data_IF_118696851025
#
_entry.id   IF_118696851025
#
_cell.length_a   1.000
_cell.length_b   1.000
_cell.length_c   1.000
_cell.angle_alpha   90.00
_cell.angle_beta   90.00
_cell.angle_gamma   90.00
#
_symmetry.space_group_name_H-M   'P 1'
#
loop_
_entity.id
_entity.type
_entity.pdbx_description
1 polymer ?
#
# COMPACT_ATOMS: atom_id res chain seq x y z
N UNK A 1 15.51 -49.92 -43.33
CA UNK A 1 14.37 -49.27 -42.57
C UNK A 1 14.74 -47.96 -42.30
N UNK A 2 13.84 -46.90 -43.05
CA UNK A 2 13.81 -45.41 -43.19
C UNK A 2 13.37 -45.11 -41.79
N UNK A 3 13.71 -44.78 -40.92
CA UNK A 3 13.22 -44.26 -39.65
C UNK A 3 11.90 -43.57 -39.48
N UNK A 4 11.09 -43.89 -38.57
CA UNK A 4 9.83 -43.71 -38.54
C UNK A 4 9.69 -42.81 -37.70
N UNK A 5 8.78 -41.56 -37.73
CA UNK A 5 8.38 -40.91 -37.00
C UNK A 5 6.98 -41.57 -36.26
N UNK A 6 6.79 -40.91 -35.14
CA UNK A 6 5.85 -42.06 -34.23
C UNK A 6 5.34 -40.41 -33.55
N UNK A 7 4.16 -40.45 -33.15
CA UNK A 7 3.71 -38.99 -32.06
C UNK A 7 2.30 -39.88 -30.92
N UNK A 8 2.31 -39.17 -30.35
CA UNK A 8 1.04 -39.88 -29.36
C UNK A 8 1.00 -38.07 -28.38
N UNK A 9 -0.71 -38.08 -29.04
CA UNK A 9 -1.48 -36.97 -27.73
C UNK A 9 -1.93 -37.63 -26.76
N UNK A 10 -1.60 -37.31 -25.56
CA UNK A 10 -2.11 -37.51 -24.23
C UNK A 10 -3.65 -36.52 -23.91
N UNK A 11 -4.59 -37.16 -23.38
CA UNK A 11 -5.53 -35.93 -23.21
C UNK A 11 -5.26 -35.10 -22.12
N UNK A 12 -6.00 -34.30 -21.83
CA UNK A 12 -5.74 -33.13 -20.21
C UNK A 12 -6.28 -33.86 -19.57
N UNK A 13 -7.11 -33.86 -19.71
CA UNK A 13 -7.58 -35.80 -18.41
C UNK A 13 -6.99 -35.99 -17.71
N UNK A 14 -5.63 -36.84 -18.75
CA UNK A 14 -4.95 -37.80 -18.30
C UNK A 14 -3.99 -36.75 -17.23
N UNK A 15 -3.39 -36.07 -18.10
CA UNK A 15 -2.34 -35.06 -17.56
C UNK A 15 -2.59 -34.55 -16.32
N UNK A 16 -4.04 -33.96 -16.14
CA UNK A 16 -4.64 -33.54 -14.45
C UNK A 16 -4.47 -34.21 -13.63
N UNK A 17 -4.54 -35.67 -13.61
CA UNK A 17 -4.02 -36.93 -12.64
C UNK A 17 -2.55 -36.92 -11.96
N UNK A 18 -1.21 -36.63 -12.70
CA UNK A 18 -0.14 -36.14 -12.61
C UNK A 18 0.01 -35.57 -11.43
N UNK A 19 0.82 -36.66 -10.33
CA UNK A 19 1.09 -35.95 -9.17
C UNK A 19 2.40 -34.98 -9.47
N UNK A 20 2.53 -33.89 -8.73
CA UNK A 20 3.77 -32.92 -8.67
C UNK A 20 5.18 -34.16 -8.50
N UNK A 21 5.89 -33.73 -9.22
CA UNK A 21 7.28 -34.38 -8.95
C UNK A 21 8.18 -35.37 -10.19
N UNK A 22 9.02 -35.95 -10.09
CA UNK A 22 9.89 -36.72 -10.88
C UNK A 22 8.48 -37.93 -11.54
N UNK A 23 8.38 -37.49 -12.82
CA UNK A 23 7.67 -38.44 -14.20
C UNK A 23 8.59 -38.97 -15.01
N UNK A 24 8.12 -40.33 -15.79
CA UNK A 24 9.01 -40.74 -16.87
C UNK A 24 8.10 -41.12 -17.88
N UNK A 25 8.31 -40.99 -19.06
CA UNK A 25 7.09 -41.65 -20.31
C UNK A 25 8.71 -42.94 -20.78
N UNK A 26 7.43 -43.82 -21.05
CA UNK A 26 7.90 -45.03 -21.67
C UNK A 26 7.25 -44.99 -22.96
N UNK A 27 8.74 -45.37 -24.27
CA UNK A 27 8.15 -46.14 -25.43
C UNK A 27 8.61 -47.41 -25.57
N UNK A 28 7.71 -48.51 -26.31
CA UNK A 28 8.28 -49.72 -26.78
C UNK A 28 8.23 -50.21 -27.90
N UNK A 29 8.93 -50.87 -29.05
CA UNK A 29 8.52 -51.36 -29.84
C UNK A 29 9.28 -52.36 -30.11
N UNK A 30 8.39 -53.56 -30.60
CA UNK A 30 8.34 -55.00 -31.28
C UNK A 30 8.84 -55.10 -32.89
N UNK A 31 9.70 -55.74 -33.52
CA UNK A 31 9.64 -56.05 -34.68
C UNK A 31 8.29 -57.11 -35.19
N UNK A 32 8.03 -57.37 -36.50
CA UNK A 32 8.00 -58.95 -36.68
C UNK A 32 8.52 -60.02 -36.19
N UNK A 33 9.78 -60.25 -35.83
CA UNK A 33 10.37 -61.28 -35.43
C UNK A 33 10.08 -61.09 -34.02
N UNK A 34 9.30 -60.55 -33.51
CA UNK A 34 9.49 -60.30 -31.98
C UNK A 34 10.14 -59.83 -30.83
N UNK A 35 11.56 -59.16 -31.61
CA UNK A 35 12.47 -58.34 -31.53
C UNK A 35 12.15 -57.50 -30.42
N UNK A 36 12.21 -56.69 -29.22
CA UNK A 36 11.43 -55.50 -28.84
C UNK A 36 12.64 -54.51 -28.63
N UNK A 37 12.63 -53.28 -28.59
CA UNK A 37 13.16 -52.32 -28.13
C UNK A 37 12.14 -51.00 -27.00
N UNK A 38 12.85 -50.52 -25.88
CA UNK A 38 12.59 -49.59 -25.21
C UNK A 38 13.40 -48.43 -25.29
N UNK A 39 12.63 -47.18 -25.06
CA UNK A 39 13.01 -45.91 -24.35
C UNK A 39 12.34 -45.28 -23.57
N UNK A 40 13.34 -44.72 -22.64
CA UNK A 40 12.68 -44.17 -21.31
C UNK A 40 13.46 -42.36 -21.47
N UNK A 41 12.29 -41.55 -21.02
CA UNK A 41 12.37 -39.94 -21.27
C UNK A 41 12.00 -39.63 -19.87
N UNK A 42 12.80 -38.73 -18.73
CA UNK A 42 12.61 -38.56 -17.73
C UNK A 42 12.09 -36.74 -17.51
N UNK A 43 10.98 -36.32 -17.06
CA UNK A 43 10.65 -35.44 -17.03
C UNK A 43 9.92 -34.70 -15.53
N UNK A 44 9.74 -33.42 -15.27
CA UNK A 44 9.13 -33.28 -13.93
C UNK A 44 7.94 -32.90 -14.15
N UNK A 45 6.51 -33.00 -13.42
CA UNK A 45 5.55 -32.19 -13.11
C UNK A 45 5.25 -31.23 -11.85
N UNK A 46 4.79 -29.93 -12.40
CA UNK A 46 4.60 -28.80 -11.35
C UNK A 46 3.28 -28.28 -11.64
N UNK A 47 1.87 -28.67 -10.96
CA UNK A 47 1.16 -27.75 -11.80
C UNK A 47 0.70 -27.31 -10.20
N UNK A 48 1.44 -27.14 -9.15
CA UNK A 48 0.65 -26.15 -7.92
C UNK A 48 1.24 -24.77 -8.30
N UNK A 49 0.76 -24.14 -7.99
CA UNK A 49 0.68 -22.27 -7.84
C UNK A 49 1.00 -22.38 -6.32
N UNK A 50 2.02 -21.35 -6.97
CA UNK A 50 2.32 -20.67 -5.91
C UNK A 50 1.48 -19.73 -4.93
N UNK A 51 1.70 -18.67 -3.30
CA UNK A 51 1.36 -18.34 -3.17
C UNK A 51 2.12 -16.51 -3.69
N UNK A 52 1.29 -15.95 -3.58
CA UNK A 52 1.33 -14.51 -2.92
C UNK A 52 0.84 -13.56 -2.38
N UNK A 53 1.34 -11.92 -1.63
CA UNK A 53 0.76 -11.72 -0.40
C UNK A 53 1.23 -10.24 -0.63
N UNK A 54 0.26 -8.94 -0.32
CA UNK A 54 0.80 -7.72 0.30
C UNK A 54 0.83 -7.38 1.30
N UNK A 55 1.96 -6.90 1.70
CA UNK A 55 1.86 -6.15 3.20
C UNK A 55 0.94 -4.42 3.56
N UNK A 56 0.57 -4.64 4.64
CA UNK A 56 0.27 -3.05 5.03
C UNK A 56 0.94 -1.93 3.87
N UNK A 57 0.23 -1.22 3.33
CA UNK A 57 1.13 -0.29 2.48
C UNK A 57 1.18 0.83 3.24
N UNK A 58 2.43 2.07 3.14
CA UNK A 58 2.33 3.01 3.65
C UNK A 58 2.14 2.76 5.60
N UNK A 59 2.36 1.44 6.06
CA UNK A 59 1.92 1.77 7.73
C UNK A 59 0.56 1.20 7.67
N UNK A 60 -0.49 1.99 6.86
CA UNK A 60 -2.05 2.07 7.42
C UNK A 60 -2.96 1.59 6.32
N UNK A 61 -2.21 1.53 5.09
CA UNK A 61 -2.85 1.37 3.93
C UNK A 61 -3.70 3.16 3.58
N UNK A 62 -3.22 3.77 4.00
CA UNK A 62 -3.74 4.95 3.59
C UNK A 62 -2.23 5.91 3.08
N UNK A 63 -2.43 6.63 1.96
CA UNK A 63 -0.89 7.27 1.18
C UNK A 63 -1.30 8.75 1.91
N UNK A 64 -0.80 9.66 2.51
CA UNK A 64 -0.87 10.63 2.83
C UNK A 64 0.29 11.69 2.47
N UNK A 65 0.02 13.26 2.06
CA UNK A 65 0.93 13.67 1.41
C UNK A 65 2.62 13.74 1.56
N UNK A 66 2.35 13.53 2.72
CA UNK A 66 3.91 13.51 3.28
C UNK A 66 4.74 12.37 3.24
N UNK A 67 4.17 10.93 3.03
CA UNK A 67 4.41 10.19 2.55
C UNK A 67 4.08 9.58 0.70
N UNK A 68 3.20 10.17 0.16
CA UNK A 68 3.47 10.52 -1.34
C UNK A 68 4.66 11.58 -1.84
N UNK A 69 5.33 12.31 -0.93
CA UNK A 69 6.69 12.77 -0.88
C UNK A 69 7.64 12.43 -0.91
N UNK A 70 7.99 11.11 -0.75
CA UNK A 70 9.07 10.17 -1.11
C UNK A 70 8.85 9.21 -2.17
N UNK A 71 9.47 8.22 -2.72
CA UNK A 71 9.18 6.73 -3.19
C UNK A 71 8.42 5.66 -2.34
N UNK A 72 6.92 4.99 -1.93
CA UNK A 72 6.94 3.99 -1.84
C UNK A 72 6.77 2.96 -2.12
N UNK A 73 7.25 2.16 -0.73
CA UNK A 73 7.87 0.97 -1.19
C UNK A 73 6.48 -0.05 -1.05
N UNK A 74 6.44 -1.00 -1.84
CA UNK A 74 5.24 -2.11 -2.19
C UNK A 74 5.65 -3.26 -1.50
N UNK A 75 5.55 -4.09 -0.41
CA UNK A 75 6.06 -5.08 -0.31
C UNK A 75 5.34 -6.42 0.28
N UNK A 76 5.65 -7.84 0.35
CA UNK A 76 4.95 -9.05 0.64
C UNK A 76 5.75 -9.91 0.73
N UNK A 77 5.08 -11.57 0.05
CA UNK A 77 5.84 -12.79 0.41
C UNK A 77 5.19 -13.26 -0.84
N UNK A 78 5.89 -14.47 -1.27
CA UNK A 78 5.59 -15.40 -2.48
C UNK A 78 6.23 -16.58 -1.79
N UNK A 79 5.25 -18.18 -2.12
CA UNK A 79 6.19 -19.25 -2.42
C UNK A 79 6.58 -19.40 -3.76
N UNK A 80 6.61 -18.59 -4.45
CA UNK A 80 7.86 -18.72 -5.79
C UNK A 80 9.05 -18.96 -5.67
N UNK A 81 9.73 -19.34 -6.15
CA UNK A 81 11.29 -19.74 -6.12
C UNK A 81 11.96 -18.68 -6.41
N UNK A 82 12.95 -18.12 -5.39
CA UNK A 82 13.99 -17.05 -5.32
C UNK A 82 14.08 -16.80 -6.87
N UNK A 83 14.23 -15.29 -7.62
CA UNK A 83 14.52 -14.88 -9.02
C UNK A 83 13.10 -14.57 -9.47
N UNK A 84 12.24 -15.11 -9.73
CA UNK A 84 10.91 -15.37 -9.81
C UNK A 84 10.54 -13.84 -9.79
N UNK A 85 9.90 -12.91 -10.98
CA UNK A 85 9.56 -11.86 -11.27
C UNK A 85 8.02 -11.67 -10.37
N UNK A 86 7.62 -10.77 -9.51
CA UNK A 86 6.73 -10.32 -8.86
C UNK A 86 6.10 -8.72 -9.61
N UNK A 87 5.49 -8.62 -10.76
CA UNK A 87 4.70 -7.70 -11.11
C UNK A 87 3.42 -6.69 -10.23
N UNK A 88 3.82 -6.01 -9.71
CA UNK A 88 2.63 -4.95 -9.15
C UNK A 88 2.36 -3.99 -9.90
N UNK A 89 0.98 -3.50 -10.03
CA UNK A 89 0.12 -2.65 -10.89
C UNK A 89 -0.76 -2.16 -9.95
N UNK A 90 -0.07 -0.70 -9.91
CA UNK A 90 -0.75 0.75 -9.11
C UNK A 90 -1.24 2.02 -10.16
N UNK A 91 -2.42 2.02 -10.13
CA UNK A 91 -3.43 3.25 -11.12
C UNK A 91 -2.82 2.70 -12.70
N UNK A 92 -2.76 1.68 -12.80
CA UNK A 92 -2.50 1.19 -14.15
C UNK A 92 -0.79 1.06 -14.71
N UNK A 93 -0.32 1.78 -14.16
CA UNK A 93 1.41 1.29 -13.93
C UNK A 93 1.92 -0.04 -13.77
N UNK A 94 2.85 -0.45 -14.01
CA UNK A 94 3.56 -1.48 -13.60
C UNK A 94 4.81 -1.73 -13.16
N UNK A 95 4.87 -2.00 -11.85
CA UNK A 95 6.55 -1.90 -11.17
C UNK A 95 6.96 -3.35 -11.04
N UNK A 96 7.97 -3.85 -10.97
CA UNK A 96 8.78 -5.18 -10.81
C UNK A 96 10.20 -5.24 -9.85
N UNK A 97 9.43 -6.11 -9.14
CA UNK A 97 10.96 -7.10 -8.49
C UNK A 97 10.93 -8.16 -8.21
N UNK A 98 11.86 -8.66 -7.83
CA UNK A 98 11.90 -10.39 -7.20
C UNK A 98 11.59 -11.22 -6.21
N UNK A 99 11.32 -11.98 -5.98
CA UNK A 99 11.01 -13.03 -4.88
C UNK A 99 12.74 -13.11 -4.21
N UNK A 100 13.14 -12.92 -3.43
CA UNK A 100 13.85 -13.18 -2.52
C UNK A 100 13.95 -14.44 -1.91
N UNK A 101 16.03 -14.60 -1.56
CA UNK A 101 16.03 -16.14 -1.32
C UNK A 101 15.25 -16.68 0.21
N UNK A 102 14.32 -15.81 1.05
CA UNK A 102 13.61 -15.84 2.54
C UNK A 102 11.68 -15.78 1.72
N UNK A 103 11.29 -15.42 0.19
CA UNK A 103 10.42 -15.79 0.23
C UNK A 103 9.68 -14.14 0.03
N UNK A 104 10.55 -13.30 0.45
CA UNK A 104 10.04 -12.05 0.83
C UNK A 104 10.30 -11.31 -1.02
N UNK A 105 9.41 -10.00 -1.12
CA UNK A 105 9.61 -9.13 -2.50
C UNK A 105 9.40 -7.71 -1.95
N UNK A 106 9.74 -6.71 -2.95
CA UNK A 106 9.44 -5.46 -2.65
C UNK A 106 9.50 -4.79 -4.10
N UNK A 107 8.92 -3.35 -4.55
CA UNK A 107 8.81 -2.87 -5.66
C UNK A 107 8.77 -1.31 -4.94
N UNK A 108 8.99 -0.42 -5.47
CA UNK A 108 9.40 0.73 -5.10
C UNK A 108 8.58 1.82 -6.37
N UNK A 109 7.50 2.97 -6.26
CA UNK A 109 6.95 3.60 -6.47
C UNK A 109 7.22 4.85 -6.09
N UNK A 110 7.90 5.61 -7.71
CA UNK A 110 8.04 6.82 -7.60
C UNK A 110 7.63 7.81 -7.21
N UNK A 111 7.62 8.91 -6.52
CA UNK A 111 7.06 10.00 -6.33
C UNK A 111 6.48 10.76 -7.34
N UNK A 112 6.91 10.99 -8.67
CA UNK A 112 5.99 11.17 -9.68
C UNK A 112 4.71 10.61 -9.77
N UNK A 113 4.89 9.03 -9.66
CA UNK A 113 3.83 8.10 -10.24
C UNK A 113 2.27 8.47 -8.73
N UNK A 114 3.39 8.73 -7.86
CA UNK A 114 2.08 8.81 -6.91
C UNK A 114 1.59 10.32 -6.71
N UNK A 115 2.29 11.02 -7.25
CA UNK A 115 1.71 12.54 -7.50
C UNK A 115 0.30 12.98 -8.77
N UNK A 116 0.11 11.54 -9.03
CA UNK A 116 -0.87 11.30 -10.49
C UNK A 116 -2.12 10.37 -9.59
N UNK A 117 -1.89 10.37 -8.24
CA UNK A 117 -2.85 9.51 -7.54
C UNK A 117 -3.97 10.70 -6.87
N UNK A 118 -5.05 9.78 -7.05
CA UNK A 118 -6.39 11.05 -6.77
C UNK A 118 -7.04 10.42 -5.58
N UNK A 119 -7.52 11.67 -4.61
CA UNK A 119 -8.61 10.57 -3.79
C UNK A 119 -9.61 9.74 -3.95
N UNK A 120 -9.27 8.55 -3.61
CA UNK A 120 -10.05 7.18 -4.15
C UNK A 120 -9.33 6.15 -3.66
N UNK A 121 -10.02 5.04 -3.08
CA UNK A 121 -9.39 3.66 -2.67
C UNK A 121 -9.03 3.26 -4.02
N UNK A 122 -7.81 2.98 -4.24
CA UNK A 122 -6.96 2.30 -5.53
C UNK A 122 -7.07 0.50 -5.12
N UNK A 123 -7.54 -0.07 -5.92
CA UNK A 123 -6.62 -1.49 -5.69
C UNK A 123 -5.27 -1.57 -6.50
N UNK A 124 -4.34 -2.39 -5.55
CA UNK A 124 -3.00 -2.36 -5.51
C UNK A 124 -3.19 -4.11 -6.24
N UNK A 125 -2.69 -4.60 -7.31
CA UNK A 125 -2.55 -6.19 -7.57
C UNK A 125 -1.08 -6.04 -7.94
N UNK A 126 -0.60 -7.67 -6.79
CA UNK A 126 0.42 -8.58 -7.06
C UNK A 126 0.64 -9.57 -8.29
N UNK A 127 0.96 -9.87 -9.18
CA UNK A 127 1.12 -11.05 -9.76
C UNK A 127 2.89 -11.73 -9.74
N UNK A 128 2.82 -12.86 -9.73
CA UNK A 128 4.02 -13.86 -9.96
C UNK A 128 3.70 -15.06 -10.73
N UNK A 129 4.61 -15.60 -11.49
CA UNK A 129 4.58 -16.91 -11.82
C UNK A 129 5.55 -18.39 -11.44
N UNK A 130 5.27 -19.12 -10.67
CA UNK A 130 6.85 -19.99 -10.28
C UNK A 130 7.27 -20.45 -11.83
N UNK A 131 8.56 -21.38 -11.65
CA UNK A 131 9.25 -21.52 -12.49
C UNK A 131 8.97 -22.60 -13.39
N UNK A 132 7.72 -23.27 -13.27
CA UNK A 132 7.32 -23.82 -14.07
C UNK A 132 5.89 -23.35 -14.97
N UNK A 133 5.59 -22.16 -14.70
CA UNK A 133 4.56 -20.92 -15.23
C UNK A 133 3.70 -20.79 -14.63
N UNK A 134 3.17 -21.89 -13.29
CA UNK A 134 2.07 -21.58 -12.53
C UNK A 134 1.83 -20.47 -11.97
N UNK A 135 0.72 -19.61 -12.44
CA UNK A 135 0.09 -18.17 -11.91
C UNK A 135 -0.47 -17.79 -10.70
N UNK A 136 0.06 -16.71 -9.72
CA UNK A 136 -0.89 -16.41 -9.08
C UNK A 136 -0.57 -15.08 -8.77
N UNK A 137 -1.84 -14.64 -7.95
CA UNK A 137 -2.03 -13.27 -7.61
C UNK A 137 -3.09 -12.64 -6.71
N UNK A 138 -2.72 -11.58 -5.78
CA UNK A 138 -3.07 -10.89 -5.09
C UNK A 138 -3.46 -9.42 -5.32
N UNK A 139 -4.41 -8.91 -4.67
CA UNK A 139 -5.16 -8.01 -4.25
C UNK A 139 -5.02 -7.02 -2.58
N UNK A 140 -4.64 -5.59 -2.79
CA UNK A 140 -4.48 -4.91 -1.51
C UNK A 140 -5.43 -3.78 -1.81
N UNK A 141 -6.09 -2.93 -0.85
CA UNK A 141 -6.60 -1.82 -1.32
C UNK A 141 -5.95 -0.77 -0.31
N UNK A 142 -5.66 0.33 -0.97
CA UNK A 142 -5.24 1.41 -0.94
C UNK A 142 -6.01 2.71 -0.60
N UNK A 143 -6.03 3.40 0.34
CA UNK A 143 -7.03 4.60 0.17
C UNK A 143 -5.91 5.68 -0.08
N UNK A 144 -5.90 7.02 -0.97
CA UNK A 144 -5.21 7.76 -1.31
C UNK A 144 -5.92 9.31 -0.49
N UNK A 145 -5.35 9.94 0.41
CA UNK A 145 -5.62 11.38 1.03
C UNK A 145 -4.32 12.79 1.12
N UNK A 146 -3.83 13.14 0.43
CA UNK A 146 -3.47 14.11 -0.42
C UNK A 146 -3.58 15.58 0.43
N UNK A 147 -4.95 15.57 0.43
CA UNK A 147 -5.74 16.48 1.05
C UNK A 147 -4.82 17.57 2.06
N UNK A 148 -4.38 18.40 2.24
CA UNK A 148 -4.36 18.81 4.18
C UNK A 148 -5.31 19.87 4.72
N UNK A 149 -5.68 19.21 6.06
CA UNK A 149 -6.79 20.09 6.46
C UNK A 149 -6.44 21.94 6.50
N UNK A 150 -7.76 22.61 6.39
CA UNK A 150 -7.60 23.48 6.30
C UNK A 150 -8.07 24.32 7.75
N UNK A 151 -7.66 24.49 8.69
CA UNK A 151 -7.81 24.98 10.07
C UNK A 151 -8.15 27.10 9.74
N UNK A 152 -8.99 27.37 10.59
CA UNK A 152 -9.42 29.01 10.52
C UNK A 152 -9.40 29.23 11.54
N UNK A 153 -9.15 30.54 12.32
CA UNK A 153 -9.46 31.09 13.74
C UNK A 153 -10.11 31.99 13.60
N UNK A 154 -11.57 32.59 14.16
CA UNK A 154 -12.25 33.40 14.59
C UNK A 154 -11.73 34.82 14.97
N UNK A 155 -12.42 35.69 14.45
CA UNK A 155 -12.00 37.00 15.61
C UNK A 155 -11.93 36.54 17.07
N UNK A 156 -11.11 37.20 17.96
CA UNK A 156 -10.65 37.05 19.12
C UNK A 156 -10.98 38.39 19.57
N UNK A 157 -11.72 38.37 20.95
CA UNK A 157 -12.44 39.76 21.96
C UNK A 157 -13.67 40.12 21.51
N UNK A 158 -13.93 39.52 19.80
CA UNK A 158 -14.79 40.36 19.25
C UNK A 158 -14.33 41.00 17.88
N UNK A 159 -13.36 41.98 18.33
CA UNK A 159 -12.27 42.49 17.12
C UNK A 159 -11.42 42.22 17.27
N UNK A 160 -10.61 41.40 17.47
CA UNK A 160 -9.14 41.35 17.04
C UNK A 160 -8.34 42.33 17.89
N UNK A 161 -8.65 43.07 19.22
CA UNK A 161 -8.04 43.79 20.09
C UNK A 161 -8.59 43.69 21.28
N UNK A 162 -7.37 42.97 22.13
CA UNK A 162 -7.65 42.69 23.34
C UNK A 162 -7.65 44.47 24.28
N UNK A 163 -8.22 44.90 24.41
CA UNK A 163 -8.82 46.58 25.89
C UNK A 163 -8.15 45.68 26.75
N UNK A 164 -8.09 47.28 27.88
CA UNK A 164 -7.39 47.25 29.06
C UNK A 164 -9.14 46.05 30.27
N UNK A 165 -10.03 46.00 29.50
CA UNK A 165 -11.05 45.19 30.55
C UNK A 165 -10.87 43.93 30.15
N UNK A 166 -10.71 43.31 28.85
CA UNK A 166 -10.68 41.88 28.40
C UNK A 166 -9.06 41.35 28.62
N UNK A 167 -8.05 42.37 28.69
CA UNK A 167 -6.85 42.23 28.77
C UNK A 167 -6.43 41.78 30.55
N UNK A 168 -7.33 41.65 31.25
CA UNK A 168 -7.88 41.51 33.09
C UNK A 168 -8.19 40.16 33.17
N UNK A 169 -9.31 39.33 31.63
CA UNK A 169 -9.79 38.07 32.08
C UNK A 169 -9.33 37.47 30.86
N UNK A 170 -10.33 35.76 31.09
CA UNK A 170 -9.70 34.41 30.34
C UNK A 170 -10.37 35.21 29.07
N UNK A 171 -9.67 35.16 27.92
CA UNK A 171 -10.65 34.97 26.69
C UNK A 171 -10.42 33.20 25.98
N UNK A 172 -11.72 33.23 25.01
CA UNK A 172 -12.12 32.22 24.34
C UNK A 172 -11.44 32.65 23.12
N UNK A 173 -9.96 31.65 22.76
CA UNK A 173 -10.02 31.24 21.13
C UNK A 173 -11.10 30.13 20.43
N UNK A 174 -11.70 30.67 19.18
CA UNK A 174 -12.30 29.02 18.44
C UNK A 174 -11.46 29.16 17.48
N UNK A 175 -12.43 28.36 16.27
CA UNK A 175 -12.36 28.26 15.25
C UNK A 175 -12.97 26.99 14.27
N UNK A 176 -12.93 26.57 13.13
CA UNK A 176 -12.73 25.32 12.41
C UNK A 176 -11.77 24.97 11.70
N UNK A 177 -11.96 23.72 11.40
CA UNK A 177 -10.95 22.65 10.42
C UNK A 177 -11.96 21.69 9.30
N UNK A 178 -11.53 21.96 8.09
CA UNK A 178 -11.95 20.75 7.37
C UNK A 178 -11.09 20.21 6.70
N UNK A 179 -11.60 18.84 6.79
CA UNK A 179 -10.34 18.00 6.08
C UNK A 179 -9.86 17.34 7.45
N UNK A 180 -10.57 17.47 7.88
CA UNK A 180 -9.77 16.45 9.28
C UNK A 180 -11.17 16.06 9.85
N UNK A 181 -11.04 15.53 11.24
CA UNK A 181 -12.25 14.46 11.80
C UNK A 181 -12.80 14.89 13.15
N UNK A 182 -13.62 14.69 13.60
CA UNK A 182 -14.01 14.68 14.69
C UNK A 182 -13.16 13.88 15.75
N UNK A 183 -12.17 14.66 17.18
CA UNK A 183 -11.67 14.11 18.16
C UNK A 183 -10.03 14.22 17.53
N UNK A 184 -9.55 14.80 16.25
CA UNK A 184 -8.33 15.35 15.92
C UNK A 184 -8.20 16.26 17.09
N UNK A 185 -6.63 16.68 17.23
CA UNK A 185 -5.95 17.69 17.68
C UNK A 185 -6.03 18.60 17.40
N UNK A 186 -6.30 19.75 17.73
CA UNK A 186 -5.36 21.53 17.64
C UNK A 186 -4.95 21.60 18.40
N UNK A 187 -3.23 22.36 18.34
CA UNK A 187 -2.92 22.94 18.93
C UNK A 187 -2.83 24.44 18.41
N UNK A 188 -2.88 25.24 19.70
CA UNK A 188 -2.92 27.11 19.89
C UNK A 188 -1.94 27.59 20.33
N UNK A 189 -0.68 28.00 19.48
CA UNK A 189 0.13 28.52 20.60
C UNK A 189 -0.14 30.57 20.38
N UNK A 190 0.33 30.71 21.89
CA UNK A 190 0.11 32.25 21.91
C UNK A 190 1.23 32.57 22.79
N UNK A 191 2.16 33.17 22.06
CA UNK A 191 3.49 33.78 22.29
C UNK A 191 4.26 32.47 22.64
N UNK A 192 4.46 31.89 23.29
CA UNK A 192 5.77 31.03 23.82
C UNK A 192 4.26 29.63 24.51
N UNK A 193 3.37 30.00 24.89
CA UNK A 193 2.33 28.73 25.09
C UNK A 193 1.53 28.31 24.32
N UNK A 194 1.35 26.97 24.24
CA UNK A 194 0.73 26.31 23.08
C UNK A 194 -0.36 25.45 24.15
N UNK A 195 -1.25 25.59 23.52
CA UNK A 195 -3.20 25.12 23.96
C UNK A 195 -3.31 23.70 23.09
N UNK A 196 -3.71 22.57 23.84
CA UNK A 196 -4.29 21.58 22.78
C UNK A 196 -5.82 21.80 23.32
N UNK A 197 -6.69 20.91 22.09
CA UNK A 197 -7.94 21.44 21.83
C UNK A 197 -8.56 19.93 20.69
N UNK A 198 -9.35 19.26 20.49
CA UNK A 198 -10.08 18.27 19.79
C UNK A 198 -11.22 19.06 18.85
N UNK A 199 -11.57 18.72 17.84
CA UNK A 199 -12.65 18.59 17.09
C UNK A 199 -14.08 18.25 17.41
N UNK A 200 -14.65 19.08 17.32
CA UNK A 200 -15.99 18.91 17.65
C UNK A 200 -16.51 18.09 16.36
N UNK A 201 -18.14 17.30 16.73
CA UNK A 201 -19.02 17.00 15.53
C UNK A 201 -19.48 18.09 14.21
N UNK A 202 -18.67 19.22 14.12
CA UNK A 202 -18.90 20.18 12.96
C UNK A 202 -18.30 20.63 12.78
N UNK A 203 -17.06 19.89 13.25
CA UNK A 203 -15.63 20.65 12.56
C UNK A 203 -14.63 21.63 13.63
N UNK A 204 -15.53 22.23 14.77
CA UNK A 204 -15.20 23.41 15.22
C UNK A 204 -14.50 23.28 16.42
N UNK A 205 -13.70 23.72 17.09
CA UNK A 205 -12.68 23.60 17.85
C UNK A 205 -12.71 25.34 18.83
N UNK A 206 -12.61 25.31 19.99
CA UNK A 206 -12.41 26.39 21.18
C UNK A 206 -11.26 25.90 22.13
N UNK A 207 -10.70 26.68 23.00
CA UNK A 207 -10.16 26.79 23.94
C UNK A 207 -10.00 28.04 25.03
N UNK A 208 -10.12 27.71 26.19
CA UNK A 208 -10.00 28.60 27.01
C UNK A 208 -8.33 29.19 27.45
N UNK A 209 -8.28 30.50 27.41
CA UNK A 209 -6.69 30.86 27.96
C UNK A 209 -7.08 31.89 29.05
N UNK A 210 -6.55 31.27 29.87
CA UNK A 210 -6.16 31.88 31.04
C UNK A 210 -5.78 33.53 31.52
N UNK A 211 -6.82 34.09 32.20
CA UNK A 211 -6.68 35.70 32.39
C UNK A 211 -4.79 36.38 32.70
N UNK A 212 -4.36 35.03 33.06
CA UNK A 212 -2.86 35.43 33.83
C UNK A 212 -2.16 35.13 32.50
N UNK A 213 -2.47 34.58 31.68
CA UNK A 213 -1.57 34.74 30.02
C UNK A 213 -2.08 36.01 29.44
N UNK A 214 -2.86 36.40 29.29
CA UNK A 214 -3.98 37.39 28.40
C UNK A 214 -3.33 38.92 29.10
N UNK A 215 -2.73 38.58 30.20
CA UNK A 215 -2.09 39.96 31.12
C UNK A 215 -0.99 39.43 31.14
N UNK A 216 0.17 38.94 30.72
CA UNK A 216 1.60 39.03 30.44
C UNK A 216 1.58 39.03 28.74
N UNK A 217 0.74 39.43 28.27
CA UNK A 217 0.68 40.09 26.98
C UNK A 217 1.62 41.58 26.55
N UNK A 218 2.41 42.00 26.31
CA UNK A 218 2.77 43.37 25.90
C UNK A 218 1.80 43.90 25.18
N UNK A 219 1.68 45.27 25.13
CA UNK A 219 1.30 46.00 23.98
C UNK A 219 1.44 46.01 22.84
N UNK A 220 1.17 45.68 21.37
CA UNK A 220 1.38 44.89 20.26
C UNK A 220 0.84 43.92 19.81
N UNK A 221 1.05 44.13 18.56
CA UNK A 221 0.62 42.60 17.88
C UNK A 221 1.34 41.40 18.53
N UNK A 222 0.42 40.27 18.67
CA UNK A 222 0.61 38.93 18.91
C UNK A 222 0.39 37.90 17.95
N UNK A 223 0.89 37.08 17.15
CA UNK A 223 0.49 36.14 16.64
C UNK A 223 0.07 34.95 17.40
N UNK A 224 -0.76 34.58 16.98
CA UNK A 224 -1.58 33.46 16.86
C UNK A 224 -1.84 32.18 16.03
N UNK A 225 -1.00 31.14 16.38
CA UNK A 225 -0.90 30.21 15.49
C UNK A 225 -1.38 28.39 15.36
#
# INVERSE_FOLDING_TARGET
AAGGTWGLTIPAADLATLPDGAANVQASVSNVAGNSAQATHAYSVDATAPSVTINTIAGDDILNAAEAGSALTISGTSTAEAGQTVTVTLNGVNYSGNVQADGSWSVSVPTGDLANLTASPYTVSAAVSDKAGNPASATHNLTVDLAAPVVTINTVAGDDIINATEHAQAQIISGSATGATTGNTVSVTIGTTTYTTVLDANGNWSIGVPASVISGLADGTVTIS
#
